data_IF_595814940235
#
_entry.id   IF_595814940235
#
_cell.length_a   1.000
_cell.length_b   1.000
_cell.length_c   1.000
_cell.angle_alpha   90.00
_cell.angle_beta   90.00
_cell.angle_gamma   90.00
#
_symmetry.space_group_name_H-M   'P 1'
#
loop_
_entity.id
_entity.type
_entity.pdbx_description
1 polymer ?
#
# COMPACT_ATOMS: atom_id res chain seq x y z
N UNK A 1 -17.60 3.51 15.68
CA UNK A 1 -17.30 4.30 14.26
C UNK A 1 -16.02 3.71 13.75
N UNK A 2 -15.88 3.47 12.65
CA UNK A 2 -14.77 2.96 11.91
C UNK A 2 -13.81 4.38 11.54
N UNK A 3 -12.80 3.66 12.17
CA UNK A 3 -10.74 4.82 11.87
C UNK A 3 -11.33 5.18 10.33
N UNK A 4 -11.00 6.45 10.05
CA UNK A 4 -10.90 6.61 8.36
C UNK A 4 -10.14 8.29 9.04
N UNK A 5 -9.04 8.02 8.29
CA UNK A 5 -8.02 9.55 8.40
C UNK A 5 -7.41 9.71 6.73
N UNK A 6 -7.49 10.60 6.98
CA UNK A 6 -6.71 11.46 5.89
C UNK A 6 -4.80 11.89 5.60
N UNK A 7 -4.63 10.81 4.83
CA UNK A 7 -3.27 11.07 5.16
C UNK A 7 -2.00 11.78 4.50
N UNK A 8 -1.30 12.76 4.68
CA UNK A 8 -0.84 13.98 3.92
C UNK A 8 0.65 13.53 4.18
N UNK A 9 1.29 12.96 2.47
CA UNK A 9 2.52 12.70 2.86
C UNK A 9 3.55 13.90 2.42
N UNK A 10 5.06 13.70 2.80
CA UNK A 10 5.73 14.57 2.87
C UNK A 10 6.61 14.43 1.40
N UNK A 11 6.27 13.55 1.14
CA UNK A 11 7.08 13.28 -0.06
C UNK A 11 6.27 13.08 -1.40
N UNK A 12 5.99 14.10 -1.78
CA UNK A 12 4.34 13.25 -2.35
C UNK A 12 5.04 12.75 -3.59
N UNK A 13 6.06 13.15 -4.41
CA UNK A 13 6.97 12.47 -6.22
C UNK A 13 6.63 11.37 -5.57
N UNK A 14 6.73 10.56 -4.71
CA UNK A 14 7.28 8.91 -4.49
C UNK A 14 5.80 8.26 -4.24
N UNK A 15 4.53 8.85 -4.08
CA UNK A 15 3.79 8.55 -3.99
C UNK A 15 2.50 8.37 -5.60
N UNK A 16 2.31 6.70 -5.57
CA UNK A 16 1.84 6.39 -7.02
C UNK A 16 0.39 6.43 -6.94
N UNK A 17 -0.56 7.59 -7.16
CA UNK A 17 -1.72 8.01 -7.56
C UNK A 17 -1.81 9.42 -7.30
N UNK A 18 -3.13 9.83 -6.81
CA UNK A 18 -3.11 11.58 -6.38
C UNK A 18 -2.31 11.17 -4.45
N UNK A 19 -1.79 12.10 -4.16
CA UNK A 19 -1.57 12.30 -2.84
C UNK A 19 -2.31 13.28 -2.02
N UNK A 20 -3.43 13.66 -2.45
CA UNK A 20 -4.15 14.51 -1.86
C UNK A 20 -4.85 13.32 -1.35
N UNK A 21 -5.39 12.41 -1.35
CA UNK A 21 -6.75 11.12 -1.38
C UNK A 21 -5.98 10.03 -0.78
N UNK A 22 -5.14 10.42 0.15
CA UNK A 22 -4.88 9.25 0.64
C UNK A 22 -5.55 9.11 2.38
N UNK A 23 -6.33 7.56 2.16
CA UNK A 23 -7.13 7.02 3.17
C UNK A 23 -6.66 6.31 4.35
N UNK A 24 -6.60 6.08 5.35
CA UNK A 24 -6.38 5.40 6.10
C UNK A 24 -7.33 5.17 7.12
N UNK A 25 -7.57 3.68 7.03
CA UNK A 25 -8.55 2.80 7.75
C UNK A 25 -8.48 2.11 8.77
N UNK A 26 -7.37 2.20 9.77
CA UNK A 26 -6.57 1.99 10.53
C UNK A 26 -5.17 2.58 11.25
N UNK A 27 -4.89 2.63 12.42
CA UNK A 27 -3.87 3.32 13.18
C UNK A 27 -2.48 2.77 12.38
N UNK A 28 -3.20 1.20 11.80
CA UNK A 28 -1.81 0.40 11.48
C UNK A 28 -1.57 1.02 10.66
N UNK A 29 -2.65 1.01 9.50
CA UNK A 29 -1.97 1.82 7.78
C UNK A 29 -1.67 3.08 7.97
N UNK A 30 -2.04 3.83 8.95
CA UNK A 30 -1.43 5.03 8.80
C UNK A 30 0.25 5.12 9.42
N UNK A 31 0.50 4.14 10.24
CA UNK A 31 1.66 3.94 10.43
C UNK A 31 2.56 3.28 9.00
N UNK A 32 2.21 2.15 8.73
CA UNK A 32 2.86 2.24 7.26
C UNK A 32 2.61 3.49 6.54
N UNK A 33 1.81 3.75 5.49
CA UNK A 33 2.03 5.14 5.31
C UNK A 33 3.47 6.29 5.76
N UNK A 34 3.74 6.21 6.85
CA UNK A 34 4.75 7.15 7.53
C UNK A 34 5.75 6.27 6.72
N UNK A 35 5.51 4.81 7.44
CA UNK A 35 7.21 4.21 7.53
C UNK A 35 7.50 4.53 5.30
N UNK A 36 6.91 4.49 4.98
CA UNK A 36 6.51 4.36 3.42
C UNK A 36 7.07 5.54 2.72
N UNK A 37 6.32 6.98 3.40
CA UNK A 37 6.77 8.25 3.05
C UNK A 37 8.14 8.55 3.58
N UNK A 38 8.72 8.32 4.69
CA UNK A 38 10.07 8.43 5.71
C UNK A 38 10.99 7.65 4.84
N UNK A 39 11.06 6.46 4.39
CA UNK A 39 12.07 5.25 4.42
C UNK A 39 12.54 5.73 3.02
N UNK A 40 13.93 6.20 2.67
CA UNK A 40 14.68 6.63 1.65
C UNK A 40 14.50 5.46 0.78
N UNK A 41 14.50 4.07 1.15
CA UNK A 41 14.49 3.23 0.34
C UNK A 41 13.60 2.48 -0.18
N UNK A 42 12.54 3.28 -0.22
CA UNK A 42 11.18 3.04 -0.48
C UNK A 42 10.62 4.18 -1.98
N UNK A 43 10.99 3.57 -3.20
CA UNK A 43 11.32 4.10 -3.90
C UNK A 43 9.48 4.99 -4.72
N UNK A 44 8.76 4.34 -4.37
CA UNK A 44 7.46 4.30 -4.69
C UNK A 44 6.07 3.73 -3.99
N UNK A 45 5.12 4.61 -3.75
CA UNK A 45 4.31 3.58 -2.74
C UNK A 45 2.70 3.93 -2.51
N UNK A 46 1.86 3.65 -2.45
CA UNK A 46 0.74 3.51 -2.73
C UNK A 46 -0.11 2.96 -1.60
N UNK A 47 -1.41 3.24 -1.52
CA UNK A 47 -2.38 3.00 -0.55
C UNK A 47 -3.83 2.47 -1.81
N UNK A 48 -4.24 1.45 -1.23
CA UNK A 48 -5.29 1.05 -2.43
C UNK A 48 -5.13 1.62 -3.82
N UNK A 49 -4.53 1.87 -4.35
CA UNK A 49 -4.04 2.35 -6.02
C UNK A 49 -3.97 1.15 -7.21
N UNK A 50 -3.68 -0.59 -6.09
CA UNK A 50 -3.88 -1.21 -7.58
C UNK A 50 -4.83 -2.30 -7.05
N UNK A 51 -5.33 -2.83 -8.45
CA UNK A 51 -6.00 -4.10 -8.47
C UNK A 51 -5.61 -5.01 -9.11
N UNK A 52 -5.32 -6.41 -8.70
CA UNK A 52 -4.67 -7.59 -9.16
C UNK A 52 -5.61 -8.49 -9.34
N UNK A 53 -6.09 -8.92 -10.74
CA UNK A 53 -7.16 -9.74 -11.46
C UNK A 53 -6.87 -10.92 -11.51
N UNK A 54 -7.33 -12.15 -10.31
CA UNK A 54 -6.85 -13.21 -10.61
C UNK A 54 -7.83 -14.47 -11.10
N UNK A 55 -7.20 -15.64 -11.85
CA UNK A 55 -8.77 -17.01 -11.57
C UNK A 55 -8.94 -18.12 -10.28
N UNK A 56 -9.76 -17.62 -9.75
CA UNK A 56 -10.05 -18.24 -8.68
C UNK A 56 -10.02 -19.90 -9.09
N UNK A 57 -9.04 -20.65 -7.88
CA UNK A 57 -9.15 -22.51 -8.39
C UNK A 57 -10.60 -22.90 -7.86
N UNK A 58 -11.30 -22.02 -7.04
CA UNK A 58 -12.57 -22.70 -6.54
C UNK A 58 -13.87 -22.83 -7.91
N UNK A 59 -13.85 -21.37 -8.34
CA UNK A 59 -14.99 -21.50 -9.49
C UNK A 59 -14.78 -21.04 -10.79
N UNK A 60 -13.09 -20.91 -11.10
CA UNK A 60 -12.72 -20.46 -12.80
C UNK A 60 -13.04 -19.36 -12.66
N UNK A 61 -13.72 -18.67 -12.03
CA UNK A 61 -13.64 -17.08 -13.01
C UNK A 61 -12.69 -15.75 -12.32
N UNK A 62 -13.19 -14.94 -13.10
CA UNK A 62 -11.47 -13.80 -12.39
C UNK A 62 -12.69 -13.49 -11.14
N UNK A 63 -11.63 -12.98 -10.24
CA UNK A 63 -11.34 -11.98 -9.52
C UNK A 63 -10.85 -10.90 -8.87
N UNK A 64 -10.64 -10.12 -8.20
CA UNK A 64 -10.33 -8.91 -7.73
C UNK A 64 -9.49 -8.89 -6.61
N UNK A 65 -8.36 -8.78 -6.42
CA UNK A 65 -7.40 -8.74 -4.90
C UNK A 65 -7.32 -7.39 -5.18
N UNK A 66 -7.22 -6.50 -3.98
CA UNK A 66 -7.24 -5.26 -3.61
C UNK A 66 -6.09 -5.09 -2.60
N UNK A 67 -4.57 -5.48 -2.98
CA UNK A 67 -3.51 -5.15 -1.70
C UNK A 67 -4.22 -3.66 -0.92
N UNK A 68 -3.27 -3.64 0.19
CA UNK A 68 -3.66 -2.77 1.10
C UNK A 68 -2.92 -1.47 0.58
N UNK A 69 -1.76 -1.87 0.32
CA UNK A 69 -0.40 -1.29 -0.12
C UNK A 69 0.17 -1.70 -1.32
N UNK A 70 1.31 -0.99 -2.18
CA UNK A 70 1.82 -1.76 -3.13
C UNK A 70 3.38 -0.50 -2.59
N UNK A 71 4.33 -1.45 -2.41
CA UNK A 71 5.77 -0.29 -2.26
C UNK A 71 6.82 -1.23 -3.26
N UNK A 72 7.41 -0.36 -4.07
CA UNK A 72 9.04 -0.88 -4.87
C UNK A 72 10.04 0.07 -3.93
N UNK A 73 10.71 -1.09 -3.49
CA UNK A 73 11.81 -0.93 -2.17
C UNK A 73 13.17 -1.49 -3.22
N UNK A 74 14.24 -1.11 -2.94
CA UNK A 74 15.27 -0.63 -2.90
C UNK A 74 16.41 -1.56 -2.04
N UNK A 75 17.14 -2.45 -2.24
CA UNK A 75 17.92 -3.69 -1.73
C UNK A 75 18.80 -2.96 -1.62
N UNK A 76 20.22 -3.20 -0.93
CA UNK A 76 21.44 -3.65 -0.78
C UNK A 76 22.20 -2.70 -2.29
N UNK A 77 22.00 -3.97 -3.14
CA UNK A 77 22.31 -4.27 -4.09
C UNK A 77 21.71 -3.00 -5.45
N UNK A 78 21.13 -1.82 -4.61
CA UNK A 78 20.20 -1.09 -5.85
C UNK A 78 19.15 -1.61 -6.61
N UNK A 79 18.81 -2.51 -6.22
CA UNK A 79 17.90 -3.56 -7.46
C UNK A 79 16.44 -2.82 -6.92
N UNK A 80 15.20 -2.87 -7.07
CA UNK A 80 14.01 -2.57 -7.09
C UNK A 80 13.16 -3.28 -7.22
N UNK A 81 12.69 -4.23 -5.82
CA UNK A 81 11.65 -5.03 -5.80
C UNK A 81 10.39 -4.18 -5.34
N UNK A 82 9.35 -5.04 -6.12
CA UNK A 82 7.81 -4.81 -5.62
C UNK A 82 7.26 -5.18 -4.88
N UNK A 83 6.61 -4.89 -3.91
CA UNK A 83 5.93 -5.81 -2.48
C UNK A 83 4.48 -5.67 -2.77
N UNK A 84 3.73 -6.10 -2.71
CA UNK A 84 2.07 -6.17 -2.13
C UNK A 84 1.76 -6.34 -1.02
N UNK A 85 1.41 -5.64 0.25
CA UNK A 85 1.37 -5.51 1.32
C UNK A 85 -0.15 -5.24 1.77
N UNK A 86 -0.48 -6.46 2.92
CA UNK A 86 -1.59 -5.91 3.63
C UNK A 86 -1.22 -6.18 4.99
N UNK A 87 -2.15 -4.92 5.41
CA UNK A 87 -1.74 -4.79 7.13
C UNK A 87 -2.99 -5.40 7.35
N UNK A 88 -2.87 -6.52 8.61
CA UNK A 88 -4.01 -7.06 9.49
C UNK A 88 -3.29 -6.52 11.05
N UNK A 89 -4.97 -6.13 11.43
CA UNK A 89 -4.75 -5.65 12.98
C UNK A 89 -4.40 -7.35 13.88
N UNK A 90 -2.97 -7.08 14.58
CA UNK A 90 -3.07 -8.47 15.28
C UNK A 90 -4.16 -9.03 15.90
N UNK A 91 -5.25 -8.53 16.54
CA UNK A 91 -6.88 -8.80 17.09
C UNK A 91 -7.89 -8.77 15.63
N UNK A 92 -8.16 -10.44 15.59
CA UNK A 92 -9.14 -10.06 14.55
C UNK A 92 -10.54 -10.94 15.36
#
# INVERSE_FOLDING_TARGET
>A
MPYKTKYNPKNTKKYLGDPTKIICRSTWERKVCKYMDANENVVRWGSEEIVVPYVSPIDKKIHRYYPDFIAEIKNENNEVNTFLIEVKPEKQ
#
